data_IF_246509887051
#
_entry.id   IF_246509887051
#
_cell.length_a   1.000
_cell.length_b   1.000
_cell.length_c   1.000
_cell.angle_alpha   90.00
_cell.angle_beta   90.00
_cell.angle_gamma   90.00
#
_symmetry.space_group_name_H-M   'P 1'
#
loop_
_entity.id
_entity.type
_entity.pdbx_description
1 polymer ?
#
# COMPACT_ATOMS: atom_id res chain seq x y z
N UNK A 1 3.75 -29.00 38.95
CA UNK A 1 4.04 -29.33 37.92
C UNK A 1 3.43 -28.22 37.64
N UNK A 2 4.28 -27.14 36.74
CA UNK A 2 4.73 -25.96 36.48
C UNK A 2 3.98 -25.84 34.71
N UNK A 3 2.80 -25.36 34.04
CA UNK A 3 2.40 -25.49 32.60
C UNK A 3 3.68 -24.79 31.90
N UNK A 4 4.24 -25.07 31.51
CA UNK A 4 5.49 -24.19 30.31
C UNK A 4 4.24 -23.87 28.59
N UNK A 5 4.08 -23.00 28.80
CA UNK A 5 3.31 -22.18 27.50
C UNK A 5 4.21 -21.85 27.05
N UNK A 6 4.29 -22.87 25.53
CA UNK A 6 5.61 -22.87 25.08
C UNK A 6 5.19 -21.33 23.66
N UNK A 7 5.55 -20.61 24.12
CA UNK A 7 5.57 -19.19 23.30
C UNK A 7 6.51 -19.49 21.96
N UNK A 8 5.76 -19.15 20.55
CA UNK A 8 7.09 -18.91 19.31
C UNK A 8 7.33 -17.82 18.48
N UNK A 9 8.59 -17.68 18.77
CA UNK A 9 8.88 -16.22 17.89
C UNK A 9 9.27 -16.72 16.26
N UNK A 10 8.46 -16.18 15.45
CA UNK A 10 8.43 -16.67 13.98
C UNK A 10 9.62 -16.01 13.11
N UNK A 11 10.20 -16.87 12.41
CA UNK A 11 11.43 -16.34 11.14
C UNK A 11 10.91 -15.19 10.42
N UNK A 12 11.86 -14.58 9.42
CA UNK A 12 11.31 -13.41 8.91
C UNK A 12 10.95 -13.73 7.41
N UNK A 13 9.90 -13.72 6.69
CA UNK A 13 9.23 -14.05 5.45
C UNK A 13 10.79 -13.47 4.45
N UNK A 14 11.27 -14.64 3.55
CA UNK A 14 12.04 -14.39 1.99
C UNK A 14 11.07 -13.66 0.91
N UNK A 15 11.66 -13.08 0.45
CA UNK A 15 11.09 -12.32 -1.33
C UNK A 15 10.40 -13.55 -1.73
N UNK A 16 9.61 -13.66 -2.21
CA UNK A 16 8.83 -14.72 -2.74
C UNK A 16 8.72 -14.85 -4.55
N UNK A 17 9.79 -15.25 -4.98
CA UNK A 17 9.82 -15.89 -6.13
C UNK A 17 9.44 -17.27 -6.47
N UNK A 18 9.50 -17.71 -7.51
CA UNK A 18 8.47 -19.23 -7.41
C UNK A 18 9.75 -20.10 -6.38
N UNK A 19 10.85 -20.04 -6.43
CA UNK A 19 11.85 -21.06 -5.52
C UNK A 19 11.94 -20.64 -4.10
N UNK A 20 11.63 -19.21 -3.43
CA UNK A 20 11.47 -18.81 -2.65
C UNK A 20 10.75 -19.24 -1.12
N UNK A 21 11.44 -20.07 -0.36
CA UNK A 21 11.18 -21.50 0.84
C UNK A 21 10.43 -19.83 1.81
N UNK A 22 9.64 -20.03 2.46
CA UNK A 22 9.27 -19.54 3.68
C UNK A 22 9.95 -19.52 4.89
N UNK A 23 10.44 -19.13 5.59
CA UNK A 23 10.80 -19.26 6.71
C UNK A 23 10.28 -20.33 7.80
N UNK A 24 10.93 -21.43 8.19
CA UNK A 24 10.35 -22.02 9.23
C UNK A 24 9.70 -21.59 10.42
N UNK A 25 8.86 -21.83 10.94
CA UNK A 25 7.88 -21.34 12.19
C UNK A 25 8.60 -22.07 13.35
N UNK A 26 9.13 -21.58 14.37
CA UNK A 26 9.76 -21.67 15.69
C UNK A 26 9.25 -22.53 16.10
N UNK A 27 10.06 -23.64 16.73
CA UNK A 27 9.57 -24.44 17.43
C UNK A 27 10.18 -24.36 19.26
N UNK A 28 9.07 -24.27 19.93
CA UNK A 28 9.40 -24.22 21.47
C UNK A 28 10.79 -24.63 22.10
N UNK A 29 11.55 -24.97 21.13
CA UNK A 29 13.14 -24.89 21.71
C UNK A 29 13.79 -24.22 20.61
N UNK A 30 13.73 -23.73 19.64
CA UNK A 30 14.36 -23.30 18.46
C UNK A 30 13.79 -22.02 17.33
N UNK A 31 14.69 -21.12 17.06
CA UNK A 31 14.59 -19.85 16.66
C UNK A 31 14.01 -20.47 15.05
N UNK A 32 13.01 -19.71 14.40
CA UNK A 32 12.62 -19.71 13.16
C UNK A 32 13.80 -19.31 12.11
N UNK A 33 14.54 -20.41 11.36
CA UNK A 33 15.46 -19.68 10.39
C UNK A 33 14.69 -18.51 9.17
N UNK A 34 15.60 -18.31 8.65
CA UNK A 34 14.91 -17.07 7.51
C UNK A 34 15.11 -17.66 6.46
N UNK A 35 13.90 -16.97 5.51
CA UNK A 35 13.43 -17.25 4.36
C UNK A 35 14.56 -17.39 3.21
N UNK A 36 14.38 -17.98 2.15
CA UNK A 36 15.18 -18.18 0.89
C UNK A 36 15.04 -16.95 -0.11
N UNK A 37 16.04 -15.97 -0.72
CA UNK A 37 15.78 -15.44 -1.97
C UNK A 37 15.30 -16.39 -3.18
N UNK A 38 14.87 -15.75 -4.29
CA UNK A 38 14.00 -16.45 -5.47
C UNK A 38 15.10 -17.45 -6.32
N UNK A 39 16.32 -17.31 -5.89
CA UNK A 39 17.37 -18.58 -6.36
C UNK A 39 17.02 -19.22 -5.20
N UNK A 40 17.07 -19.14 -4.33
CA UNK A 40 16.20 -20.77 -3.30
C UNK A 40 17.78 -20.58 -2.36
N UNK A 41 18.49 -19.29 -2.13
CA UNK A 41 19.32 -19.51 -1.43
C UNK A 41 19.14 -18.17 -0.43
N UNK A 42 20.01 -18.30 0.80
CA UNK A 42 20.69 -16.62 1.87
C UNK A 42 19.59 -16.81 2.92
N UNK A 43 19.23 -17.21 3.30
CA UNK A 43 17.88 -17.53 4.22
C UNK A 43 19.08 -17.91 5.64
N UNK A 44 18.88 -17.21 6.60
CA UNK A 44 19.59 -16.91 7.64
C UNK A 44 19.58 -18.63 8.72
N UNK A 45 20.39 -19.20 9.39
CA UNK A 45 20.08 -20.71 10.08
C UNK A 45 19.38 -20.17 11.60
N UNK A 46 18.92 -21.01 11.64
CA UNK A 46 18.21 -20.74 13.20
C UNK A 46 19.46 -20.86 14.14
N UNK A 47 19.43 -20.01 14.95
CA UNK A 47 20.70 -20.30 16.35
C UNK A 47 19.91 -21.36 16.97
N UNK A 48 20.56 -21.79 18.03
CA UNK A 48 20.04 -22.37 19.26
C UNK A 48 20.39 -21.84 20.69
N UNK A 49 20.84 -20.36 20.74
CA UNK A 49 21.09 -19.81 21.82
C UNK A 49 21.76 -18.31 20.83
N UNK A 50 21.29 -16.82 21.65
CA UNK A 50 20.90 -15.82 20.88
C UNK A 50 20.53 -14.89 19.75
N UNK A 51 21.19 -13.72 19.56
CA UNK A 51 20.26 -13.02 18.77
C UNK A 51 19.94 -13.65 17.42
N UNK A 52 18.89 -13.62 16.50
CA UNK A 52 18.98 -14.50 15.47
C UNK A 52 19.99 -14.18 14.31
N UNK A 53 20.34 -15.28 13.87
CA UNK A 53 21.30 -14.90 12.28
C UNK A 53 20.95 -13.84 11.40
N UNK A 54 21.44 -13.16 10.67
CA UNK A 54 21.70 -12.23 9.25
C UNK A 54 21.56 -12.92 8.08
N UNK A 55 20.12 -12.51 7.41
CA UNK A 55 20.21 -13.17 5.75
C UNK A 55 21.33 -12.37 5.12
N UNK A 56 21.26 -13.15 4.09
CA UNK A 56 22.65 -12.76 3.29
C UNK A 56 21.77 -12.70 1.71
N UNK A 57 22.60 -12.50 0.82
CA UNK A 57 21.89 -12.51 -1.08
C UNK A 57 19.98 -12.29 -1.40
N UNK A 58 19.19 -11.12 -0.14
CA UNK A 58 18.23 -11.09 -0.14
C UNK A 58 17.55 -12.00 0.30
N UNK A 59 18.08 -13.13 1.39
CA UNK A 59 17.26 -13.86 2.08
C UNK A 59 17.19 -13.40 3.36
N UNK A 60 15.61 -13.76 4.02
CA UNK A 60 15.51 -13.10 5.56
C UNK A 60 16.77 -13.69 6.22
N UNK A 61 15.78 -12.62 7.99
CA UNK A 61 17.07 -13.18 8.91
C UNK A 61 16.02 -14.03 10.18
N UNK A 62 16.95 -14.65 10.72
CA UNK A 62 16.28 -15.70 11.57
C UNK A 62 16.02 -15.01 12.29
N UNK A 63 14.91 -15.68 13.58
CA UNK A 63 14.35 -15.25 14.63
C UNK A 63 15.48 -15.23 16.05
N UNK A 64 15.34 -14.35 16.75
CA UNK A 64 15.86 -14.31 17.93
C UNK A 64 15.44 -15.42 19.02
N UNK A 65 15.94 -15.59 20.33
CA UNK A 65 15.54 -16.66 21.24
C UNK A 65 15.34 -15.60 22.03
N UNK A 66 14.37 -16.17 23.28
CA UNK A 66 14.08 -15.35 24.73
C UNK A 66 15.14 -14.59 25.02
N UNK A 67 14.69 -13.47 25.17
CA UNK A 67 15.80 -12.20 25.40
C UNK A 67 16.55 -11.79 24.46
N UNK A 68 16.55 -12.16 23.14
CA UNK A 68 17.33 -11.71 22.53
C UNK A 68 17.02 -11.07 21.32
N UNK A 69 18.01 -10.27 20.14
CA UNK A 69 17.11 -9.43 19.02
C UNK A 69 16.71 -10.17 17.87
N UNK A 70 16.02 -10.35 17.22
CA UNK A 70 15.85 -10.86 15.69
C UNK A 70 17.61 -10.48 14.75
N UNK A 71 17.49 -11.35 13.91
CA UNK A 71 18.58 -11.23 12.57
C UNK A 71 18.12 -10.05 11.61
N UNK A 72 19.52 -9.56 10.79
CA UNK A 72 18.71 -8.69 9.97
C UNK A 72 18.52 -9.32 8.59
N UNK A 73 17.64 -8.72 7.59
CA UNK A 73 17.60 -9.33 5.91
C UNK A 73 18.96 -8.94 5.54
N UNK A 74 19.17 -10.05 4.17
CA UNK A 74 20.22 -9.38 3.89
C UNK A 74 20.05 -9.18 2.39
N UNK A 75 20.98 -8.36 1.64
CA UNK A 75 21.14 -7.46 0.95
C UNK A 75 20.61 -8.41 -0.36
N UNK A 76 19.98 -7.81 -1.82
CA UNK A 76 19.72 -8.90 -2.94
C UNK A 76 20.87 -8.47 -4.00
N UNK A 77 21.03 -9.30 -4.77
CA UNK A 77 21.68 -9.00 -6.17
C UNK A 77 21.48 -8.64 -7.34
N UNK A 78 20.17 -9.24 -7.39
CA UNK A 78 19.58 -9.13 -8.93
C UNK A 78 19.71 -8.28 -9.53
N UNK A 79 20.05 -6.90 -9.37
CA UNK A 79 19.81 -5.80 -10.30
C UNK A 79 21.22 -5.59 -10.77
N UNK A 80 22.12 -5.14 -9.75
CA UNK A 80 23.57 -4.84 -10.07
C UNK A 80 24.58 -5.18 -9.30
N UNK A 81 24.24 -6.29 -8.76
CA UNK A 81 25.55 -6.83 -8.12
C UNK A 81 25.81 -6.61 -6.73
N UNK A 82 25.61 -5.77 -6.42
CA UNK A 82 25.34 -4.86 -4.92
C UNK A 82 24.13 -4.48 -4.49
N UNK A 83 23.22 -4.40 -5.58
CA UNK A 83 21.48 -4.02 -5.24
C UNK A 83 20.66 -5.41 -5.95
N UNK A 84 19.68 -5.21 -4.94
CA UNK A 84 18.47 -6.08 -5.43
C UNK A 84 17.40 -6.42 -4.12
N UNK A 85 16.05 -7.05 -4.27
CA UNK A 85 15.44 -7.26 -3.54
C UNK A 85 16.11 -7.49 -1.76
N UNK A 86 15.51 -6.73 -1.23
CA UNK A 86 15.84 -6.68 0.22
C UNK A 86 14.89 -8.17 1.26
N UNK A 87 15.90 -9.23 1.73
CA UNK A 87 15.10 -9.60 2.64
C UNK A 87 14.47 -9.10 3.97
N UNK A 88 13.39 -10.01 4.65
CA UNK A 88 12.78 -9.72 5.72
C UNK A 88 13.29 -10.24 7.14
N UNK A 89 13.69 -8.80 8.13
CA UNK A 89 13.95 -9.47 9.45
C UNK A 89 13.17 -10.28 9.92
N UNK A 90 14.46 -10.99 11.09
CA UNK A 90 13.70 -11.72 11.65
C UNK A 90 12.92 -11.38 13.12
N UNK A 91 12.01 -12.14 13.34
CA UNK A 91 11.29 -11.48 14.72
C UNK A 91 11.95 -11.72 15.95
N UNK A 92 11.92 -11.12 17.09
CA UNK A 92 12.80 -11.18 18.15
C UNK A 92 11.89 -12.78 19.07
N UNK A 93 12.59 -12.72 19.67
CA UNK A 93 12.57 -13.86 20.80
C UNK A 93 11.62 -13.60 22.05
N UNK A 94 10.57 -14.33 22.86
CA UNK A 94 9.91 -13.85 23.93
C UNK A 94 10.85 -12.80 24.98
N UNK A 95 10.66 -11.68 25.38
CA UNK A 95 11.30 -10.86 26.28
C UNK A 95 10.69 -10.21 27.17
N UNK A 96 10.90 -9.77 28.39
CA UNK A 96 10.10 -8.78 29.00
C UNK A 96 11.20 -7.63 29.37
N UNK A 97 11.83 -7.11 28.46
CA UNK A 97 12.84 -6.03 28.27
C UNK A 97 12.67 -5.66 26.94
N UNK A 98 13.47 -4.50 26.53
CA UNK A 98 13.79 -3.98 25.27
C UNK A 98 14.40 -4.10 24.01
N UNK A 99 13.90 -5.19 23.67
CA UNK A 99 14.78 -5.97 22.36
C UNK A 99 14.29 -5.97 21.34
N UNK A 100 14.94 -5.68 19.61
CA UNK A 100 14.20 -5.16 18.84
C UNK A 100 14.39 -6.52 17.78
N UNK A 101 12.82 -6.53 17.05
CA UNK A 101 13.16 -7.34 15.42
C UNK A 101 13.75 -7.02 14.62
N UNK A 102 14.74 -7.77 13.47
CA UNK A 102 15.77 -7.34 12.95
C UNK A 102 15.08 -6.26 11.88
N UNK A 103 16.56 -5.66 10.97
CA UNK A 103 15.82 -4.74 10.26
C UNK A 103 15.76 -5.33 8.64
N UNK A 104 15.11 -5.01 8.14
CA UNK A 104 14.97 -5.48 6.56
C UNK A 104 16.09 -4.91 5.92
N UNK A 105 16.59 -6.09 4.98
CA UNK A 105 17.52 -5.88 3.80
C UNK A 105 17.23 -5.17 2.74
N UNK A 106 18.17 -4.05 2.19
CA UNK A 106 18.04 -3.21 1.27
C UNK A 106 16.81 -3.58 0.19
N UNK A 107 16.21 -2.38 0.13
CA UNK A 107 15.16 -2.44 -1.12
C UNK A 107 13.70 -3.13 -1.16
N UNK A 108 12.88 -2.70 -0.04
CA UNK A 108 11.29 -3.74 0.22
C UNK A 108 11.49 -4.53 0.91
N UNK A 109 12.93 -4.86 1.79
CA UNK A 109 12.87 -6.07 2.83
C UNK A 109 11.64 -5.48 4.06
N UNK A 110 11.11 -5.99 4.47
CA UNK A 110 10.15 -5.42 5.51
C UNK A 110 11.22 -5.65 7.18
N UNK A 111 11.21 -4.77 8.04
CA UNK A 111 11.15 -5.28 9.34
C UNK A 111 10.42 -6.51 9.97
N UNK A 112 11.42 -7.16 11.18
CA UNK A 112 11.16 -8.18 11.84
C UNK A 112 9.93 -7.92 12.82
N UNK A 113 8.96 -8.21 13.32
CA UNK A 113 8.36 -7.74 14.15
C UNK A 113 8.72 -8.45 15.89
N UNK A 114 8.24 -7.53 16.66
CA UNK A 114 9.05 -7.38 18.32
C UNK A 114 8.45 -6.41 19.28
N UNK A 115 8.83 -6.17 20.57
CA UNK A 115 8.31 -4.93 21.29
C UNK A 115 9.20 -3.65 20.56
N UNK A 116 9.74 -3.79 20.06
CA UNK A 116 10.35 -2.62 18.77
C UNK A 116 10.70 -3.09 17.75
N UNK A 117 9.42 -3.24 16.35
CA UNK A 117 10.08 -3.70 15.07
C UNK A 117 11.06 -3.13 14.93
N UNK A 118 11.59 -3.66 13.62
CA UNK A 118 12.86 -3.58 13.14
C UNK A 118 12.31 -2.85 11.78
N UNK A 119 13.19 -1.93 11.11
CA UNK A 119 12.71 -0.86 10.32
C UNK A 119 13.24 -1.54 8.52
N UNK A 120 11.47 -1.27 7.96
CA UNK A 120 11.67 -1.54 6.66
C UNK A 120 12.71 -0.69 5.80
N UNK A 121 13.14 -1.52 5.26
CA UNK A 121 14.16 -1.11 3.95
C UNK A 121 13.33 -0.41 2.77
N UNK A 122 13.75 1.13 2.26
CA UNK A 122 13.41 1.85 1.68
C UNK A 122 12.75 1.20 0.41
N UNK A 123 11.95 1.58 -0.62
CA UNK A 123 11.59 0.91 -1.49
C UNK A 123 12.52 1.32 -2.98
N UNK A 124 12.27 0.64 -3.72
CA UNK A 124 13.43 1.01 -4.86
C UNK A 124 11.99 0.79 -6.20
N UNK A 125 11.96 1.99 -7.31
CA UNK A 125 11.75 2.14 -8.20
C UNK A 125 12.97 1.61 -9.11
N UNK A 126 13.11 0.18 -10.59
CA UNK A 126 13.81 0.60 -11.48
C UNK A 126 13.20 0.89 -12.59
N UNK A 127 13.46 1.79 -13.43
CA UNK A 127 13.63 1.89 -14.29
C UNK A 127 14.53 2.37 -15.32
N UNK A 128 14.40 1.14 -16.10
CA UNK A 128 15.62 0.62 -16.92
C UNK A 128 14.82 1.34 -18.62
N UNK A 129 15.55 2.85 -19.07
CA UNK A 129 15.50 3.28 -20.16
C UNK A 129 16.48 3.27 -20.98
N UNK A 130 16.73 3.32 -22.42
CA UNK A 130 17.65 3.69 -23.18
C UNK A 130 18.38 5.43 -22.38
N UNK A 131 19.31 5.74 -22.20
CA UNK A 131 20.40 6.70 -22.05
C UNK A 131 19.19 8.18 -21.65
N UNK A 132 17.78 8.15 -21.28
CA UNK A 132 17.20 9.38 -20.65
C UNK A 132 16.29 9.01 -19.19
N UNK A 133 16.89 9.82 -18.37
CA UNK A 133 16.06 9.76 -17.29
C UNK A 133 15.08 10.84 -17.33
N UNK A 134 13.84 10.38 -17.19
CA UNK A 134 12.54 11.22 -16.99
C UNK A 134 12.67 12.03 -15.72
N UNK A 135 13.14 13.89 -15.75
CA UNK A 135 12.10 14.75 -15.14
C UNK A 135 10.93 14.47 -15.54
N UNK A 136 9.90 14.30 -14.32
CA UNK A 136 8.63 13.70 -14.39
C UNK A 136 7.64 14.24 -14.93
N UNK A 137 7.79 15.29 -15.83
CA UNK A 137 7.14 15.99 -16.66
C UNK A 137 7.21 16.42 -18.04
N UNK A 138 8.21 15.63 -19.04
CA UNK A 138 8.60 15.58 -20.17
C UNK A 138 8.45 14.49 -20.88
N UNK A 139 8.69 14.37 -22.39
CA UNK A 139 8.59 12.71 -22.72
C UNK A 139 8.40 13.15 -24.30
N UNK A 140 9.76 12.89 -24.97
CA UNK A 140 9.74 12.79 -26.51
C UNK A 140 9.47 11.85 -27.18
N UNK A 141 8.76 12.23 -28.12
CA UNK A 141 7.75 11.07 -29.21
C UNK A 141 9.09 10.27 -29.97
N UNK A 142 8.84 9.36 -29.92
CA UNK A 142 9.65 8.42 -30.53
C UNK A 142 9.38 8.36 -31.92
N UNK A 143 11.03 8.51 -32.66
CA UNK A 143 10.70 8.14 -34.70
C UNK A 143 9.86 7.51 -35.25
N UNK A 144 9.41 6.38 -34.58
CA UNK A 144 8.52 4.88 -34.69
C UNK A 144 7.35 4.88 -34.28
N UNK A 145 6.82 6.23 -33.30
CA UNK A 145 5.59 6.22 -33.25
C UNK A 145 4.35 6.34 -34.48
N UNK A 146 3.55 5.16 -34.44
CA UNK A 146 2.43 5.04 -35.09
C UNK A 146 0.92 5.88 -34.29
N UNK A 147 0.52 6.97 -35.16
CA UNK A 147 -0.70 7.73 -34.78
C UNK A 147 -1.68 6.49 -34.85
N UNK A 148 -2.24 5.72 -35.54
CA UNK A 148 -3.44 4.68 -36.17
C UNK A 148 -3.34 3.36 -35.21
N UNK A 149 -2.08 3.22 -34.26
CA UNK A 149 -1.58 2.02 -33.13
C UNK A 149 -1.39 2.83 -31.74
N UNK A 150 -1.99 3.17 -31.27
CA UNK A 150 -1.19 4.08 -30.34
C UNK A 150 -2.51 3.72 -28.72
N UNK A 151 -2.33 3.50 -27.37
CA UNK A 151 -2.97 3.88 -26.63
C UNK A 151 -2.64 4.48 -25.14
N UNK A 152 -3.03 5.37 -25.14
CA UNK A 152 -2.71 6.02 -23.54
C UNK A 152 -3.38 5.92 -22.79
N UNK A 153 -3.31 5.46 -21.61
CA UNK A 153 -3.69 5.43 -20.05
C UNK A 153 -2.89 6.08 -19.28
N UNK A 154 -4.25 6.81 -18.29
CA UNK A 154 -3.73 7.61 -17.14
C UNK A 154 -4.84 7.11 -16.07
N UNK A 155 -4.07 7.00 -14.90
CA UNK A 155 -5.07 7.27 -13.69
C UNK A 155 -4.30 8.50 -12.79
N UNK A 156 -5.75 9.45 -12.51
CA UNK A 156 -5.44 10.03 -11.33
C UNK A 156 -4.86 9.40 -9.61
N UNK A 157 -4.05 10.33 -8.75
CA UNK A 157 -3.99 10.17 -7.50
C UNK A 157 -5.02 9.74 -6.59
N UNK A 158 -5.03 9.20 -5.70
CA UNK A 158 -5.87 8.55 -4.81
C UNK A 158 -5.24 9.73 -3.40
N UNK A 159 -6.33 10.20 -2.89
CA UNK A 159 -6.60 11.47 -1.99
C UNK A 159 -6.00 10.50 -0.64
N UNK A 160 -5.63 11.45 0.59
CA UNK A 160 -5.35 11.18 1.61
C UNK A 160 -6.80 11.07 3.26
N UNK A 161 -6.66 10.18 3.58
CA UNK A 161 -7.76 10.23 4.43
C UNK A 161 -7.55 11.11 6.07
N UNK A 162 -8.67 11.56 6.95
CA UNK A 162 -8.92 12.33 7.76
C UNK A 162 -7.97 11.83 8.99
N UNK A 163 -7.44 12.51 9.47
CA UNK A 163 -6.73 12.10 11.07
C UNK A 163 -7.94 12.88 11.40
N UNK A 164 -7.93 12.54 12.69
CA UNK A 164 -9.05 12.96 14.07
C UNK A 164 -8.04 13.89 15.06
N UNK A 165 -8.65 14.33 16.18
CA UNK A 165 -8.37 14.34 17.30
C UNK A 165 -8.32 12.96 18.20
N UNK A 166 -7.37 13.22 19.48
CA UNK A 166 -7.86 11.85 20.30
C UNK A 166 -9.35 11.61 20.65
N UNK A 167 -9.66 9.80 20.16
CA UNK A 167 -10.96 9.49 20.64
C UNK A 167 -11.84 9.22 19.23
N UNK A 168 -11.50 9.57 18.05
CA UNK A 168 -12.30 9.41 17.08
C UNK A 168 -11.17 8.95 15.89
N UNK A 169 -11.81 7.76 15.07
CA UNK A 169 -11.58 7.10 14.03
C UNK A 169 -11.70 7.92 12.15
N UNK A 170 -10.78 8.22 11.95
CA UNK A 170 -10.82 8.59 10.49
C UNK A 170 -11.49 8.50 9.36
N UNK A 171 -11.81 9.23 8.97
CA UNK A 171 -12.42 8.27 7.44
C UNK A 171 -11.47 8.61 6.47
N UNK A 172 -11.78 7.40 5.72
CA UNK A 172 -10.52 6.86 4.59
C UNK A 172 -11.16 8.23 3.13
N UNK A 173 -9.82 8.05 2.33
CA UNK A 173 -9.98 8.60 1.11
C UNK A 173 -10.78 8.29 -0.08
N UNK A 174 -10.80 9.29 -1.04
CA UNK A 174 -11.20 8.29 -2.27
C UNK A 174 -9.59 8.17 -3.41
N UNK A 175 -10.10 6.93 -4.14
CA UNK A 175 -8.95 6.35 -4.87
C UNK A 175 -9.11 7.24 -6.37
N UNK A 176 -8.24 7.35 -7.24
CA UNK A 176 -8.20 8.23 -8.72
C UNK A 176 -8.53 7.55 -9.57
N UNK A 177 -9.59 8.37 -10.67
CA UNK A 177 -10.03 7.83 -11.58
C UNK A 177 -9.23 7.30 -12.33
N UNK A 178 -9.92 6.66 -14.21
CA UNK A 178 -9.26 6.14 -14.71
C UNK A 178 -9.84 6.61 -16.19
N UNK A 179 -8.82 7.33 -17.02
CA UNK A 179 -8.73 7.59 -18.08
C UNK A 179 -8.27 6.94 -19.57
N UNK A 180 -8.61 6.90 -20.75
CA UNK A 180 -7.69 6.14 -21.92
C UNK A 180 -8.01 7.27 -23.24
N UNK A 181 -7.27 7.04 -23.90
CA UNK A 181 -7.48 7.21 -25.59
C UNK A 181 -6.45 6.73 -26.47
N UNK A 182 -7.14 6.22 -27.34
CA UNK A 182 -6.56 5.49 -28.56
C UNK A 182 -6.04 6.37 -29.70
N UNK A 183 -4.82 6.01 -30.55
CA UNK A 183 -4.92 6.74 -31.71
C UNK A 183 -4.05 8.35 -31.63
N UNK A 184 -3.99 8.47 -30.36
CA UNK A 184 -3.44 9.75 -30.06
C UNK A 184 -2.34 10.32 -31.29
N UNK A 185 -2.54 11.20 -32.21
CA UNK A 185 -1.83 11.99 -32.81
C UNK A 185 -0.63 12.71 -32.45
N UNK A 186 0.78 12.49 -32.78
CA UNK A 186 1.47 12.89 -32.07
C UNK A 186 2.78 13.37 -33.38
N UNK A 187 3.42 14.28 -33.03
CA UNK A 187 4.41 14.35 -34.42
C UNK A 187 6.22 13.58 -33.71
N UNK A 188 6.91 12.81 -34.17
CA UNK A 188 7.81 12.43 -33.70
C UNK A 188 9.17 13.24 -33.48
N UNK A 189 9.65 13.18 -32.46
CA UNK A 189 10.71 14.10 -31.85
C UNK A 189 10.10 15.32 -31.12
N UNK A 190 9.48 15.35 -31.01
CA UNK A 190 8.62 16.47 -30.33
C UNK A 190 8.20 16.24 -28.91
N UNK A 191 8.55 16.96 -28.06
CA UNK A 191 8.16 17.12 -26.46
C UNK A 191 6.91 17.11 -25.79
N UNK A 192 6.64 16.17 -25.02
CA UNK A 192 5.14 16.08 -24.54
C UNK A 192 5.29 16.15 -23.23
N UNK A 193 4.79 17.71 -22.85
CA UNK A 193 4.37 17.56 -21.21
C UNK A 193 3.56 16.51 -20.69
N UNK A 194 3.81 16.24 -19.60
CA UNK A 194 2.84 15.16 -18.56
C UNK A 194 2.96 15.27 -17.18
N UNK A 195 1.89 15.19 -16.47
CA UNK A 195 2.15 14.95 -15.20
C UNK A 195 1.67 13.92 -14.83
N UNK A 196 2.43 12.84 -13.22
CA UNK A 196 1.97 11.95 -12.31
C UNK A 196 1.28 12.61 -11.58
N UNK A 197 0.03 12.58 -11.23
CA UNK A 197 -0.46 12.76 -10.25
C UNK A 197 -0.17 12.12 -8.68
N UNK A 198 -0.26 12.94 -7.46
CA UNK A 198 0.61 12.62 -6.40
C UNK A 198 -0.32 13.19 -5.67
N UNK A 199 -0.32 12.88 -4.10
CA UNK A 199 -1.35 13.12 -3.39
C UNK A 199 0.08 13.99 -2.02
N UNK A 200 -0.30 14.00 -1.15
CA UNK A 200 0.86 14.86 0.06
C UNK A 200 0.24 13.31 0.94
N UNK A 201 1.27 12.71 1.88
CA UNK A 201 0.98 12.11 2.95
C UNK A 201 0.69 13.30 3.97
N UNK A 202 -0.35 13.50 4.98
CA UNK A 202 -0.27 14.22 6.08
C UNK A 202 0.35 13.69 7.23
N UNK A 203 1.67 14.64 7.31
CA UNK A 203 2.89 14.62 7.82
C UNK A 203 2.36 15.14 9.56
N UNK A 204 1.37 15.46 9.75
CA UNK A 204 1.44 16.55 11.16
C UNK A 204 0.02 15.53 11.92
N UNK A 205 0.88 15.63 13.26
CA UNK A 205 0.16 14.99 14.61
C UNK A 205 -1.51 16.29 14.39
N UNK A 206 -2.60 15.70 14.42
CA UNK A 206 -3.62 16.26 14.69
C UNK A 206 -4.99 16.32 13.64
N UNK A 207 -5.68 16.71 14.20
CA UNK A 207 -7.06 17.43 13.43
C UNK A 207 -7.14 17.63 12.42
N UNK A 208 -7.70 17.08 10.91
CA UNK A 208 -7.69 17.92 9.72
C UNK A 208 -8.05 17.36 8.36
N UNK A 209 -8.43 17.64 7.45
CA UNK A 209 -8.58 17.25 6.20
C UNK A 209 -7.13 16.89 5.49
N UNK A 210 -7.68 15.64 4.66
CA UNK A 210 -6.70 15.05 4.05
C UNK A 210 -6.32 15.95 2.50
N UNK A 211 -5.29 15.71 1.67
CA UNK A 211 -5.02 16.22 0.80
C UNK A 211 -5.68 15.72 -0.20
N UNK A 212 -6.35 15.79 -1.56
CA UNK A 212 -7.11 15.35 -2.40
C UNK A 212 -5.57 14.91 -3.28
N UNK A 213 -5.74 13.95 -4.35
CA UNK A 213 -5.03 13.74 -5.11
C UNK A 213 -4.79 14.76 -6.32
N UNK A 214 -3.85 14.91 -6.75
CA UNK A 214 -3.63 15.93 -8.08
C UNK A 214 -3.94 14.43 -9.62
N UNK A 215 -4.48 15.36 -10.33
CA UNK A 215 -4.73 14.80 -11.88
C UNK A 215 -3.32 14.37 -12.39
N UNK A 216 -3.64 13.11 -13.34
CA UNK A 216 -2.88 12.44 -14.09
C UNK A 216 -3.10 12.70 -15.72
N UNK A 217 -2.03 13.25 -16.68
CA UNK A 217 -2.66 14.03 -17.89
C UNK A 217 -1.26 13.52 -18.76
N UNK A 218 -2.25 13.44 -19.56
CA UNK A 218 -0.52 13.45 -20.96
C UNK A 218 -1.13 14.25 -21.94
N UNK A 219 -0.17 15.00 -22.59
CA UNK A 219 0.00 16.05 -23.95
C UNK A 219 -0.70 17.25 -23.53
N UNK A 220 -0.16 17.89 -22.37
CA UNK A 220 -1.18 19.22 -22.09
C UNK A 220 -0.02 20.46 -22.70
N UNK A 221 -1.36 21.30 -23.78
CA UNK A 221 -1.21 22.57 -24.27
C UNK A 221 -0.10 23.43 -23.30
N UNK A 222 0.37 23.85 -24.18
CA UNK A 222 1.29 25.49 -23.21
C UNK A 222 0.81 26.18 -22.58
N UNK A 223 -0.71 26.30 -22.47
CA UNK A 223 -1.51 27.23 -21.68
C UNK A 223 -1.91 26.59 -20.73
N UNK A 224 -2.15 24.84 -20.27
CA UNK A 224 -2.82 24.34 -19.39
C UNK A 224 -2.34 24.46 -18.02
N UNK A 225 -3.16 24.08 -17.36
CA UNK A 225 -3.40 23.53 -15.67
C UNK A 225 -3.18 22.68 -15.40
N UNK A 226 -2.19 22.20 -14.09
CA UNK A 226 -2.06 21.26 -13.51
C UNK A 226 -3.55 20.30 -13.08
N UNK A 227 -4.41 20.69 -13.83
CA UNK A 227 -5.82 20.16 -13.60
C UNK A 227 -6.27 19.00 -14.73
N UNK A 228 -7.39 18.27 -14.86
CA UNK A 228 -8.43 17.97 -16.31
C UNK A 228 -9.22 19.43 -16.05
N UNK A 229 -8.44 19.97 -17.64
CA UNK A 229 -9.56 21.11 -17.83
C UNK A 229 -9.90 20.59 -19.30
N UNK A 230 -11.18 20.41 -19.94
CA UNK A 230 -12.07 20.15 -21.44
C UNK A 230 -11.89 21.24 -22.47
N UNK A 231 -11.13 23.12 -21.21
CA UNK A 231 -11.44 23.81 -22.56
C UNK A 231 -9.47 23.94 -22.57
N UNK A 232 -8.67 23.21 -22.28
CA UNK A 232 -7.37 23.09 -22.82
C UNK A 232 -7.01 21.42 -23.30
N UNK A 233 -6.20 21.70 -24.26
CA UNK A 233 -6.43 20.44 -25.06
C UNK A 233 -5.45 19.34 -24.69
N UNK A 234 -5.91 18.42 -23.39
CA UNK A 234 -5.05 17.39 -22.59
C UNK A 234 -5.38 16.32 -23.61
N UNK A 235 -4.42 15.34 -24.36
CA UNK A 235 -4.94 14.44 -24.78
C UNK A 235 -6.25 13.20 -24.41
N UNK A 236 -5.36 13.00 -23.18
CA UNK A 236 -5.87 11.65 -21.86
C UNK A 236 -5.90 12.97 -20.57
N UNK A 237 -6.86 12.81 -19.47
CA UNK A 237 -6.47 13.22 -18.37
C UNK A 237 -7.81 12.80 -17.03
N UNK A 238 -7.19 11.97 -16.48
CA UNK A 238 -7.50 11.66 -15.06
C UNK A 238 -7.52 11.65 -14.01
N UNK A 239 -9.27 12.39 -13.12
CA UNK A 239 -9.10 13.04 -12.13
C UNK A 239 -8.13 12.48 -11.16
N UNK A 240 -7.96 13.35 -9.85
CA UNK A 240 -7.43 12.46 -9.02
C UNK A 240 -8.60 12.19 -7.78
N UNK A 241 -8.50 11.04 -6.56
CA UNK A 241 -9.40 11.58 -5.68
C UNK A 241 -9.32 12.38 -4.82
N UNK A 242 -10.59 12.55 -3.55
CA UNK A 242 -10.64 13.83 -2.45
C UNK A 242 -10.04 13.42 -1.84
N UNK A 243 -9.58 14.06 -0.79
CA UNK A 243 -9.12 13.28 0.61
C UNK A 243 -10.47 13.47 1.29
N UNK A 244 -9.75 12.71 2.60
CA UNK A 244 -11.19 12.51 3.68
C UNK A 244 -11.13 13.71 4.50
N UNK A 245 -12.26 14.50 4.50
CA UNK A 245 -12.55 15.82 5.44
C UNK A 245 -13.28 15.95 6.94
N UNK A 246 -13.47 14.79 7.45
CA UNK A 246 -13.95 14.47 8.88
C UNK A 246 -14.58 12.68 8.64
N UNK A 247 -14.81 12.66 10.09
CA UNK A 247 -14.77 11.08 10.25
C UNK A 247 -15.65 10.24 10.10
N UNK A 248 -17.02 10.98 9.68
CA UNK A 248 -18.49 10.45 9.93
C UNK A 248 -18.95 10.57 8.28
N UNK A 249 -19.20 12.16 8.11
CA UNK A 249 -19.75 12.39 6.70
C UNK A 249 -19.00 12.71 5.79
N UNK A 250 -17.80 12.82 5.82
CA UNK A 250 -16.57 13.51 5.57
C UNK A 250 -15.57 12.36 4.39
N UNK A 251 -16.14 11.50 3.99
CA UNK A 251 -15.45 10.46 3.09
C UNK A 251 -14.54 11.31 2.23
N UNK A 252 -13.09 10.58 1.52
CA UNK A 252 -13.12 11.19 0.77
C UNK A 252 -13.42 10.25 -0.99
N UNK A 253 -14.11 11.48 -1.50
CA UNK A 253 -15.21 11.22 -3.12
C UNK A 253 -14.05 10.53 -4.10
N UNK A 254 -14.33 9.01 -4.77
CA UNK A 254 -13.25 8.66 -5.48
C UNK A 254 -13.03 9.90 -6.59
N UNK A 255 -12.32 9.99 -7.62
CA UNK A 255 -12.10 10.58 -8.77
C UNK A 255 -12.93 10.34 -9.88
N UNK A 256 -13.55 11.78 -9.96
CA UNK A 256 -14.99 11.94 -10.69
C UNK A 256 -14.62 11.41 -12.61
N UNK A 257 -14.55 10.55 -13.13
CA UNK A 257 -14.96 10.37 -14.31
C UNK A 257 -15.46 11.42 -15.45
N UNK A 258 -16.62 11.47 -14.91
CA UNK A 258 -17.29 12.95 -16.15
C UNK A 258 -16.35 14.03 -15.92
N UNK A 259 -15.45 14.14 -15.18
CA UNK A 259 -14.33 15.26 -14.97
C UNK A 259 -13.63 15.16 -15.96
N UNK A 260 -12.89 14.02 -16.22
CA UNK A 260 -11.85 13.11 -16.52
C UNK A 260 -11.98 12.85 -18.29
N UNK A 261 -11.08 13.26 -19.26
CA UNK A 261 -10.13 13.56 -20.74
C UNK A 261 -10.46 12.01 -20.81
N UNK A 262 -10.93 11.55 -21.83
CA UNK A 262 -10.78 10.17 -22.70
C UNK A 262 -12.12 9.48 -23.03
N UNK A 263 -11.95 8.71 -24.57
CA UNK A 263 -12.68 8.39 -24.78
C UNK A 263 -13.70 6.86 -24.28
N UNK A 264 -12.60 6.39 -22.97
CA UNK A 264 -13.06 5.39 -21.80
C UNK A 264 -12.77 6.15 -20.53
N UNK A 265 -13.22 6.16 -19.61
CA UNK A 265 -13.33 6.89 -17.99
C UNK A 265 -14.14 5.73 -17.76
N UNK A 266 -13.69 5.81 -16.15
CA UNK A 266 -14.00 5.48 -14.67
C UNK A 266 -13.63 5.79 -13.92
N UNK A 267 -14.66 5.88 -12.60
CA UNK A 267 -14.41 6.89 -11.35
C UNK A 267 -13.90 5.63 -10.38
N UNK A 268 -12.91 6.65 -9.61
CA UNK A 268 -12.58 5.83 -8.36
C UNK A 268 -13.49 5.50 -7.61
N UNK A 269 -13.59 4.51 -6.49
CA UNK A 269 -14.17 4.38 -4.90
C UNK A 269 -14.07 5.12 -4.44
N UNK A 270 -15.40 5.69 -3.41
CA UNK A 270 -14.97 6.57 -2.67
C UNK A 270 -14.36 5.93 -1.14
N UNK A 271 -14.18 6.23 -0.02
CA UNK A 271 -13.32 6.25 1.12
C UNK A 271 -14.87 5.80 1.80
N UNK A 272 -14.20 5.08 3.20
CA UNK A 272 -15.07 4.56 3.80
C UNK A 272 -15.41 5.62 5.23
N UNK A 273 -16.29 5.61 6.32
CA UNK A 273 -16.37 6.41 7.48
C UNK A 273 -15.66 5.60 8.28
N UNK A 274 -15.12 6.66 9.22
CA UNK A 274 -14.45 6.31 10.33
C UNK A 274 -15.76 6.83 11.36
N UNK A 275 -15.52 6.64 13.04
CA UNK A 275 -16.45 7.05 13.92
C UNK A 275 -15.76 8.05 14.70
N UNK A 276 -16.62 8.80 15.22
CA UNK A 276 -16.42 10.18 15.76
C UNK A 276 -15.88 9.51 17.12
N UNK A 277 -16.53 8.90 17.94
CA UNK A 277 -16.33 8.73 18.95
C UNK A 277 -15.68 7.32 19.75
N UNK A 278 -15.46 6.49 18.39
CA UNK A 278 -14.61 5.31 18.22
C UNK A 278 -13.73 5.22 17.84
N UNK A 279 -12.75 4.35 17.84
CA UNK A 279 -11.04 4.66 17.42
C UNK A 279 -10.70 4.00 16.11
N UNK A 280 -11.74 3.79 15.90
CA UNK A 280 -11.64 3.19 14.31
C UNK A 280 -11.56 3.96 13.25
N UNK A 281 -10.81 3.79 12.36
CA UNK A 281 -10.67 4.60 10.87
C UNK A 281 -11.65 4.18 9.73
N UNK A 282 -12.13 4.49 8.64
CA UNK A 282 -12.89 3.94 7.61
C UNK A 282 -11.58 3.48 6.47
N UNK A 283 -11.84 2.64 5.65
CA UNK A 283 -10.95 1.81 4.56
C UNK A 283 -10.90 3.29 3.67
N UNK A 284 -9.47 3.13 2.88
CA UNK A 284 -9.53 4.08 1.83
C UNK A 284 -10.41 3.27 0.42
N UNK A 285 -11.01 3.96 -0.72
CA UNK A 285 -11.65 3.52 -2.12
C UNK A 285 -10.33 3.10 -3.13
N UNK A 286 -10.91 2.36 -3.94
CA UNK A 286 -10.05 2.02 -4.57
C UNK A 286 -10.15 1.99 -6.13
N UNK A 287 -8.92 2.74 -6.79
CA UNK A 287 -8.42 2.77 -8.03
C UNK A 287 -9.42 2.61 -9.14
N UNK A 288 -9.81 3.41 -9.86
CA UNK A 288 -10.43 2.63 -11.34
C UNK A 288 -8.98 2.28 -12.22
N UNK A 289 -9.82 1.68 -13.21
CA UNK A 289 -9.20 0.52 -14.26
C UNK A 289 -9.21 0.66 -15.14
N UNK A 290 -8.93 -0.21 -16.17
CA UNK A 290 -9.15 -0.62 -17.61
C UNK A 290 -10.59 -1.56 -17.44
N UNK A 291 -10.66 -2.56 -16.02
CA UNK A 291 -11.51 -2.85 -16.24
C UNK A 291 -13.15 -2.03 -15.62
N UNK A 292 -12.98 -1.05 -14.86
CA UNK A 292 -14.20 -0.56 -14.27
C UNK A 292 -13.67 0.28 -13.45
N UNK A 293 -14.47 1.14 -12.75
CA UNK A 293 -14.73 2.24 -11.67
C UNK A 293 -13.89 0.85 -10.12
N UNK A 294 -13.44 1.93 -9.60
CA UNK A 294 -12.99 1.07 -8.51
C UNK A 294 -13.69 1.30 -6.87
N UNK A 295 -14.20 0.71 -6.41
CA UNK A 295 -14.73 -0.27 -5.47
C UNK A 295 -15.14 0.76 -4.20
N UNK A 296 -15.75 0.88 -3.23
CA UNK A 296 -15.78 1.85 -2.20
C UNK A 296 -15.45 0.85 -0.61
N UNK A 297 -14.51 2.05 -0.07
CA UNK A 297 -14.17 1.74 1.13
C UNK A 297 -14.96 1.26 1.89
N UNK A 298 -14.40 0.20 2.94
CA UNK A 298 -15.03 -0.43 4.11
C UNK A 298 -15.23 0.65 5.29
N UNK A 299 -16.55 0.81 5.93
CA UNK A 299 -16.00 1.67 6.96
C UNK A 299 -16.21 0.84 8.21
N UNK A 300 -16.20 1.90 9.37
CA UNK A 300 -15.66 1.54 10.77
C UNK A 300 -17.08 1.08 11.11
N UNK A 301 -16.89 0.00 12.07
CA UNK A 301 -18.50 -0.53 12.80
C UNK A 301 -19.11 0.49 13.74
N UNK A 302 -20.23 0.76 14.00
CA UNK A 302 -20.85 1.42 14.89
C UNK A 302 -20.60 1.27 16.58
N UNK A 303 -19.60 0.60 16.95
CA UNK A 303 -19.11 0.31 18.55
C UNK A 303 -17.76 0.73 18.94
N UNK A 304 -17.40 1.47 19.84
CA UNK A 304 -16.06 1.59 20.24
C UNK A 304 -14.85 1.17 19.84
N UNK A 305 -15.31 -0.63 19.95
CA UNK A 305 -14.19 -1.95 20.08
C UNK A 305 -14.19 -2.67 18.70
N UNK A 306 -14.33 -1.38 17.81
CA UNK A 306 -14.32 -2.21 16.28
C UNK A 306 -13.27 -1.89 15.44
N UNK A 307 -12.79 -3.23 14.78
CA UNK A 307 -11.69 -3.11 13.99
C UNK A 307 -11.98 -1.92 12.75
N UNK A 308 -10.64 -1.62 12.19
CA UNK A 308 -10.95 -0.28 10.77
C UNK A 308 -11.52 -0.77 9.96
N UNK A 309 -12.20 -0.33 8.97
CA UNK A 309 -12.90 -0.88 7.62
C UNK A 309 -11.94 -1.03 6.86
N UNK A 310 -11.85 -2.23 5.98
CA UNK A 310 -11.55 -2.54 4.57
C UNK A 310 -11.30 -1.61 3.60
N UNK A 311 -9.73 -1.21 3.30
CA UNK A 311 -9.77 -1.00 2.17
C UNK A 311 -10.53 -1.62 0.69
N UNK A 312 -11.39 -0.66 -0.15
CA UNK A 312 -11.73 -0.76 -1.25
C UNK A 312 -10.81 -1.67 -2.96
N UNK A 313 -11.52 -2.66 -3.57
CA UNK A 313 -10.99 -3.13 -4.55
C UNK A 313 -10.72 -2.19 -5.43
N UNK A 314 -9.33 -2.33 -6.29
CA UNK A 314 -8.99 -1.95 -7.28
C UNK A 314 -10.22 -2.36 -8.65
N UNK A 315 -10.43 -1.19 -9.69
CA UNK A 315 -11.84 -1.12 -10.62
C UNK A 315 -11.62 -2.64 -11.78
N UNK A 316 -13.09 -3.29 -11.88
CA UNK A 316 -12.86 -3.97 -12.80
C UNK A 316 -13.70 -5.15 -12.26
N UNK A 317 -14.29 -5.66 -13.34
CA UNK A 317 -14.83 -7.54 -13.48
C UNK A 317 -15.59 -7.48 -12.09
N UNK A 318 -14.72 -8.28 -11.43
CA UNK A 318 -15.57 -9.11 -10.21
C UNK A 318 -15.25 -8.20 -8.89
N UNK A 319 -14.31 -7.18 -9.08
CA UNK A 319 -13.70 -6.47 -7.63
C UNK A 319 -15.31 -5.77 -6.90
N UNK A 320 -14.60 -6.09 -5.43
CA UNK A 320 -15.74 -6.02 -4.33
C UNK A 320 -15.06 -4.83 -3.32
N UNK A 321 -16.32 -3.94 -2.91
CA UNK A 321 -16.07 -3.20 -1.72
C UNK A 321 -15.00 -3.67 -0.73
N UNK A 322 -14.93 -2.75 0.54
CA UNK A 322 -14.09 -3.37 1.42
C UNK A 322 -14.90 -3.62 2.75
N UNK A 323 -14.82 -4.42 3.41
CA UNK A 323 -15.93 -5.21 4.55
C UNK A 323 -15.66 -4.00 5.89
N UNK A 324 -17.27 -4.04 6.17
CA UNK A 324 -16.69 -2.95 7.58
C UNK A 324 -16.27 -3.24 8.53
N UNK A 325 -15.65 -2.49 9.51
CA UNK A 325 -14.69 -3.09 10.51
C UNK A 325 -16.36 -3.98 11.86
N UNK A 326 -15.32 -5.07 12.15
CA UNK A 326 -15.74 -6.45 12.87
C UNK A 326 -15.83 -5.99 14.60
N UNK A 327 -16.99 -5.81 15.49
CA UNK A 327 -17.44 -5.67 16.87
C UNK A 327 -16.97 -6.07 18.19
N UNK A 328 -15.50 -6.68 17.51
CA UNK A 328 -14.48 -7.44 18.34
C UNK A 328 -13.20 -6.97 18.33
N UNK A 329 -12.85 -6.22 17.46
CA UNK A 329 -11.74 -5.39 17.62
C UNK A 329 -11.23 -6.02 16.37
N UNK A 330 -11.79 -6.81 15.07
CA UNK A 330 -11.27 -7.44 14.02
C UNK A 330 -11.65 -6.27 13.10
N UNK A 331 -10.39 -6.19 12.50
CA UNK A 331 -10.59 -5.36 11.06
C UNK A 331 -11.01 -5.96 9.96
N UNK A 332 -11.58 -4.72 9.09
CA UNK A 332 -12.66 -5.38 8.01
C UNK A 332 -11.74 -5.68 6.84
N UNK A 333 -12.11 -6.77 6.71
CA UNK A 333 -11.34 -7.54 4.85
C UNK A 333 -11.27 -6.28 3.54
N UNK A 334 -9.82 -6.13 2.84
CA UNK A 334 -9.97 -5.38 2.10
C UNK A 334 -11.10 -6.44 0.93
N UNK A 335 -10.93 -5.67 -0.07
CA UNK A 335 -12.05 -5.50 -1.03
C UNK A 335 -11.07 -6.77 -1.82
N UNK A 336 -11.80 -7.32 -3.19
CA UNK A 336 -10.90 -7.90 -3.84
C UNK A 336 -10.82 -6.91 -5.19
N UNK A 337 -9.46 -7.39 -5.95
CA UNK A 337 -9.13 -6.79 -7.21
C UNK A 337 -10.21 -7.53 -8.36
N UNK A 338 -9.80 -6.87 -9.71
CA UNK A 338 -10.33 -7.10 -10.63
C UNK A 338 -10.30 -9.05 -11.65
N UNK A 339 -9.56 -9.58 -10.11
CA UNK A 339 -9.81 -11.23 -10.83
C UNK A 339 -10.36 -11.71 -9.90
N UNK A 340 -11.29 -11.49 -8.75
CA UNK A 340 -11.71 -11.50 -7.39
C UNK A 340 -11.37 -12.31 -6.48
N UNK A 341 -9.94 -11.71 -6.59
CA UNK A 341 -8.85 -12.09 -5.42
C UNK A 341 -7.80 -10.89 -4.85
N UNK A 342 -7.35 -11.18 -3.58
CA UNK A 342 -6.22 -10.26 -3.28
C UNK A 342 -6.88 -9.06 -2.27
N UNK A 343 -7.98 -9.38 -1.94
CA UNK A 343 -8.37 -8.51 -0.96
C UNK A 343 -7.96 -9.33 0.61
N UNK A 344 -6.90 -8.41 1.22
CA UNK A 344 -6.86 -8.45 2.41
C UNK A 344 -7.44 -8.71 3.70
N UNK A 345 -7.07 -10.15 4.15
CA UNK A 345 -7.81 -10.36 5.30
C UNK A 345 -7.53 -8.94 6.34
N UNK A 346 -8.29 -9.06 7.64
CA UNK A 346 -8.20 -8.51 9.22
C UNK A 346 -6.16 -8.21 8.99
N UNK A 347 -5.97 -7.27 8.84
CA UNK A 347 -3.81 -6.34 9.32
C UNK A 347 -3.19 -7.06 8.28
N UNK A 348 -4.08 -7.81 7.47
CA UNK A 348 -3.11 -8.22 6.30
C UNK A 348 -2.96 -7.74 4.83
N UNK A 349 -1.71 -6.87 4.08
CA UNK A 349 -1.95 -6.50 2.85
C UNK A 349 -3.18 -6.99 1.60
N UNK A 350 -3.24 -5.89 1.02
CA UNK A 350 -3.94 -6.72 -0.38
C UNK A 350 -3.03 -6.81 -1.02
N UNK A 351 -3.54 -7.84 -2.51
CA UNK A 351 -2.19 -8.24 -3.28
C UNK A 351 -3.69 -7.78 -4.71
N UNK A 352 -2.46 -7.66 -5.86
CA UNK A 352 -3.06 -7.65 -7.20
C UNK A 352 -4.92 -6.92 -7.19
N UNK A 353 -4.51 -5.88 -6.56
CA UNK A 353 -5.37 -4.66 -6.69
C UNK A 353 -6.65 -4.73 -5.50
N UNK A 354 -6.01 -6.24 -5.15
CA UNK A 354 -7.32 -6.08 -3.55
C UNK A 354 -6.82 -4.81 -2.38
N UNK A 355 -8.26 -4.28 -1.77
CA UNK A 355 -7.79 -3.81 -0.87
C UNK A 355 -6.69 -4.36 0.62
N UNK A 356 -6.33 -3.47 1.10
CA UNK A 356 -6.10 -3.66 2.30
C UNK A 356 -6.99 -4.08 3.50
N UNK A 357 -6.86 -4.94 4.28
CA UNK A 357 -7.54 -5.40 5.32
C UNK A 357 -7.14 -4.10 7.03
N UNK A 358 -8.34 -3.69 7.61
CA UNK A 358 -8.60 -2.79 8.39
C UNK A 358 -7.76 -3.58 9.27
N UNK A 359 -7.40 -2.17 10.37
CA UNK A 359 -6.55 -2.63 11.59
C UNK A 359 -7.36 -3.55 12.71
N UNK A 360 -6.60 -3.91 14.17
CA UNK A 360 -7.41 -4.38 14.92
C UNK A 360 -7.24 -2.91 16.00
N UNK A 361 -7.60 -3.59 17.18
CA UNK A 361 -7.10 -2.62 18.65
C UNK A 361 -5.70 -2.76 19.21
N UNK A 362 -5.07 -3.69 18.23
CA UNK A 362 -3.76 -3.25 18.78
C UNK A 362 -2.27 -3.28 17.56
N UNK A 363 -3.36 -2.87 16.43
CA UNK A 363 -2.28 -3.32 14.94
C UNK A 363 -3.09 -2.50 13.46
N UNK A 364 -2.20 -1.52 12.96
CA UNK A 364 -2.22 -0.57 12.24
C UNK A 364 -2.82 -1.44 11.00
N UNK A 365 -3.88 -0.92 10.06
CA UNK A 365 -4.92 -0.61 8.96
C UNK A 365 -3.20 -1.43 7.77
N UNK A 366 -3.51 -2.81 7.03
CA UNK A 366 -3.12 -2.56 5.68
C UNK A 366 -2.70 -2.21 4.64
N UNK A 367 -1.60 -1.82 3.82
CA UNK A 367 -1.95 -1.02 2.50
C UNK A 367 -2.48 -2.03 1.60
N UNK A 368 -3.09 -1.32 0.64
CA UNK A 368 -3.62 -1.99 -0.85
C UNK A 368 -2.61 -2.93 -1.49
N UNK A 369 -3.18 -3.60 -1.87
CA UNK A 369 -2.29 -3.95 -3.24
C UNK A 369 -2.24 -3.70 -4.51
N UNK A 370 -0.84 -3.25 -5.06
CA UNK A 370 -0.91 -3.13 -6.61
C UNK A 370 -1.15 -3.91 -7.41
N UNK A 371 -2.20 -3.25 -8.69
CA UNK A 371 -2.80 -4.27 -9.61
C UNK A 371 -1.66 -4.47 -10.70
N UNK A 372 -1.97 -5.13 -11.43
CA UNK A 372 -1.08 -6.24 -12.64
C UNK A 372 -1.41 -6.01 -13.88
N UNK A 373 -2.54 -5.03 -14.56
CA UNK A 373 -3.22 -5.22 -15.89
C UNK A 373 -2.63 -4.09 -16.63
N UNK A 374 -1.13 -3.75 -16.27
CA UNK A 374 -0.39 -2.89 -17.69
C UNK A 374 0.99 -3.34 -17.77
N UNK A 375 1.60 -3.96 -16.79
CA UNK A 375 3.24 -4.89 -17.20
C UNK A 375 2.67 -5.71 -16.51
N UNK A 376 4.15 -6.84 -17.32
CA UNK A 376 4.03 -8.14 -17.09
C UNK A 376 3.91 -8.39 -15.46
N UNK A 377 2.86 -8.25 -14.37
CA UNK A 377 2.64 -8.71 -13.21
C UNK A 377 2.97 -7.23 -12.16
N UNK A 378 3.51 -5.92 -12.91
CA UNK A 378 4.34 -5.41 -11.99
C UNK A 378 3.09 -3.89 -11.53
N UNK A 379 3.09 -3.87 -12.79
CA UNK A 379 1.92 -2.02 -12.86
C UNK A 379 0.18 -2.38 -13.10
N UNK A 380 -0.21 -1.96 -12.37
CA UNK A 380 -1.66 -2.02 -12.37
C UNK A 380 -2.78 -0.81 -11.10
N UNK A 381 -3.65 -1.08 -11.55
CA UNK A 381 -4.63 -0.41 -10.51
C UNK A 381 -4.34 -0.27 -8.97
N UNK A 382 -4.31 0.21 -8.27
CA UNK A 382 -3.84 0.28 -6.50
C UNK A 382 -5.29 0.00 -5.88
N UNK A 383 -5.13 -1.15 -5.14
CA UNK A 383 -6.41 -1.01 -4.45
C UNK A 383 -6.45 -0.17 -2.98
N UNK A 384 -7.24 0.35 -2.52
CA UNK A 384 -7.58 0.99 -0.96
C UNK A 384 -6.31 0.59 0.20
N UNK A 385 -6.06 1.66 1.04
CA UNK A 385 -4.98 0.86 2.18
C UNK A 385 -6.85 0.69 3.17
N UNK A 386 -6.37 -0.13 4.08
CA UNK A 386 -7.39 -0.30 5.41
C UNK A 386 -7.32 0.70 6.15
N UNK A 387 -8.28 0.74 6.84
CA UNK A 387 -8.51 1.78 8.57
C UNK A 387 -7.44 1.43 9.48
N UNK A 388 -6.68 2.19 10.19
CA UNK A 388 -6.50 1.90 11.55
C UNK A 388 -7.58 1.35 12.37
N UNK A 389 -6.86 0.37 13.07
CA UNK A 389 -7.87 -0.21 14.24
C UNK A 389 -7.65 0.59 15.65
N UNK A 390 -8.10 0.45 16.71
CA UNK A 390 -8.17 1.27 18.13
C UNK A 390 -6.85 0.65 18.83
N UNK A 391 -6.73 1.82 20.19
CA UNK A 391 -5.29 1.92 20.31
C UNK A 391 -6.54 2.00 22.05
N UNK A 392 -7.25 1.45 22.51
CA UNK A 392 -7.54 1.60 24.12
C UNK A 392 -7.19 1.41 25.24
N UNK A 393 -5.77 1.16 25.23
CA UNK A 393 -4.95 0.60 26.00
C UNK A 393 -3.77 1.50 25.97
N UNK A 394 -3.59 2.13 26.25
CA UNK A 394 -2.07 3.41 27.47
C UNK A 394 -1.06 3.54 26.45
N UNK A 395 -0.94 3.26 24.51
CA UNK A 395 -0.16 3.74 24.11
C UNK A 395 -0.01 5.25 23.95
N UNK A 396 0.80 5.91 23.80
CA UNK A 396 1.47 7.14 23.64
C UNK A 396 1.61 7.47 21.94
N UNK A 397 1.17 6.25 20.86
CA UNK A 397 1.78 6.12 19.86
C UNK A 397 0.95 5.99 18.96
N UNK A 398 0.63 7.03 17.99
CA UNK A 398 0.24 7.15 16.63
C UNK A 398 0.04 5.85 15.77
N UNK A 399 -1.25 5.39 15.52
CA UNK A 399 -1.42 4.52 14.59
C UNK A 399 -2.32 5.19 13.64
N UNK A 400 -1.25 5.06 12.24
CA UNK A 400 -1.42 5.46 10.87
C UNK A 400 -2.72 4.14 10.14
N UNK A 401 -3.48 4.62 9.27
CA UNK A 401 -4.01 3.46 8.45
C UNK A 401 -3.07 3.02 6.93
N UNK A 402 -3.46 2.12 6.73
CA UNK A 402 -2.48 1.95 5.20
C UNK A 402 -2.71 2.50 4.45
N UNK A 403 -1.56 2.78 3.86
CA UNK A 403 -1.38 3.19 2.60
C UNK A 403 -2.33 2.66 1.14
N UNK A 404 -2.61 3.27 0.11
CA UNK A 404 -3.14 3.04 -0.87
C UNK A 404 -2.34 1.91 -1.53
N UNK A 405 -2.47 1.19 -2.72
CA UNK A 405 -1.53 0.48 -3.87
C UNK A 405 -0.63 1.53 -4.35
N UNK A 406 0.45 1.08 -4.90
CA UNK A 406 1.65 1.74 -5.28
C UNK A 406 1.32 2.73 -7.01
N UNK A 407 0.29 2.76 -7.53
CA UNK A 407 0.03 3.44 -8.86
C UNK A 407 -1.56 3.57 -8.83
N UNK A 408 -1.47 4.82 -8.97
CA UNK A 408 -3.14 5.27 -9.03
C UNK A 408 -3.93 5.44 -7.61
N UNK A 409 -2.84 5.31 -6.55
CA UNK A 409 -3.10 4.76 -5.39
C UNK A 409 -4.56 4.56 -4.85
N UNK A 410 -5.32 3.69 -3.92
CA UNK A 410 -5.85 3.99 -3.60
C UNK A 410 -5.96 4.76 -2.42
N UNK A 411 -7.32 5.09 -1.77
CA UNK A 411 -7.20 6.17 -0.69
C UNK A 411 -6.13 5.58 0.62
N UNK A 412 -6.04 6.39 1.38
CA UNK A 412 -5.10 6.27 2.89
C UNK A 412 -6.26 5.66 3.88
N UNK A 413 -6.51 4.96 4.58
CA UNK A 413 -7.18 4.54 5.52
C UNK A 413 -6.97 5.34 6.68
N UNK A 414 -8.21 6.05 7.16
CA UNK A 414 -8.27 6.91 8.79
C UNK A 414 -7.37 6.64 9.27
N UNK A 415 -6.38 7.27 10.25
CA UNK A 415 -5.56 7.11 11.59
C UNK A 415 -6.50 7.58 12.69
N UNK A 416 -5.83 7.53 13.68
CA UNK A 416 -6.26 7.72 14.94
C UNK A 416 -5.23 8.39 15.65
N UNK A 417 -5.55 9.57 16.50
CA UNK A 417 -4.20 10.76 16.92
C UNK A 417 -4.39 9.88 18.29
N UNK A 418 -3.49 9.58 19.24
CA UNK A 418 -3.21 9.46 20.29
C UNK A 418 -3.27 10.63 21.54
N UNK A 419 -3.28 10.34 22.69
CA UNK A 419 -3.60 11.63 23.80
C UNK A 419 -2.12 11.96 24.20
#
# INVERSE_FOLDING_TARGET
MGEVTGDTGGGGGGAGGPNGAGGAAADTSLSGAGGNNWQGFGGAASSTAGDGGNGSVGGGGAGGFDGNDGGNGGHGIEWRGTHGSGGGGGGMGDATVSLFGGDGGLYGGGGGGGSRAGRGAPGVIIISYGTHDPTNTEWTVPSDWNNFDNMIEVIGAGGTGWSSVAGGGGAGAGGGAFASTSNVTLTPGATIIYQIGSSTRKSTTGSGAGGNGADTFFNMGATATTTCDTSEPQSVCAKGGGGGTSATTGVGAGGLAGASIGTVTAAGGAGGAGHQTGDCGGGGGGAAGRGGAGQVGGDCGTSSADGGGGGGGAGGGLSTAGGVGGSTGVGGTGGNGPANTGGGAATVPGRFGGGGGGGNDIGAGSNGGSGVEWATNTAGSGGGGGGAGDDNTVATTIVFGGDGGVFGGGGGGGGHGGF
#
